data_IF_530026002917
#
_entry.id   IF_530026002917
#
_cell.length_a   1.000
_cell.length_b   1.000
_cell.length_c   1.000
_cell.angle_alpha   90.00
_cell.angle_beta   90.00
_cell.angle_gamma   90.00
#
_symmetry.space_group_name_H-M   'P 1'
#
loop_
_entity.id
_entity.type
_entity.pdbx_description
1 polymer ?
#
# COMPACT_ATOMS: atom_id res chain seq x y z
N UNK A 1 4.64 -18.59 0.39
CA UNK A 1 5.10 -17.47 -0.16
C UNK A 1 3.70 -16.74 -1.12
N UNK A 2 3.36 -16.85 -2.36
CA UNK A 2 2.52 -16.14 -2.35
C UNK A 2 1.24 -16.09 -1.89
N UNK A 3 0.86 -16.97 -1.14
CA UNK A 3 -0.07 -16.76 0.30
C UNK A 3 -0.39 -16.11 0.90
N UNK A 4 1.16 -15.76 1.38
CA UNK A 4 1.72 -14.36 2.18
C UNK A 4 1.13 -13.29 1.86
N UNK A 5 2.11 -12.59 0.57
CA UNK A 5 1.79 -11.76 -0.10
C UNK A 5 0.03 -11.31 -0.50
N UNK A 6 -1.00 -12.76 -0.62
CA UNK A 6 -2.18 -12.52 -1.19
C UNK A 6 -2.78 -12.17 0.48
N UNK A 7 -2.07 -12.67 1.25
CA UNK A 7 -2.79 -12.04 2.95
C UNK A 7 -2.43 -10.56 2.99
N UNK A 8 -1.64 -10.44 2.80
CA UNK A 8 -1.00 -9.03 2.97
C UNK A 8 -1.63 -7.83 2.04
N UNK A 9 -1.61 -7.96 1.03
CA UNK A 9 -2.82 -7.59 -0.08
C UNK A 9 -4.16 -7.37 0.63
N UNK A 10 -4.63 -8.15 1.34
CA UNK A 10 -5.71 -8.13 1.98
C UNK A 10 -5.68 -7.57 3.06
N UNK A 11 -4.65 -7.53 4.26
CA UNK A 11 -4.25 -7.02 5.51
C UNK A 11 -4.08 -5.55 5.03
N UNK A 12 -3.52 -4.97 4.01
CA UNK A 12 -3.11 -3.70 3.54
C UNK A 12 -4.60 -2.92 3.05
N UNK A 13 -5.28 -3.75 2.24
CA UNK A 13 -6.49 -3.18 1.88
C UNK A 13 -7.94 -3.00 2.86
N UNK A 14 -7.63 -3.46 4.30
CA UNK A 14 -8.50 -3.37 5.27
C UNK A 14 -7.71 -2.52 5.92
N UNK A 15 -6.45 -1.66 5.62
CA UNK A 15 -6.50 -0.59 6.63
C UNK A 15 -6.05 0.55 5.79
N UNK A 16 -4.74 0.30 4.81
CA UNK A 16 -4.13 1.38 4.36
C UNK A 16 -5.48 1.98 3.29
N UNK A 17 -5.24 1.55 2.40
CA UNK A 17 -6.87 2.04 1.71
C UNK A 17 -8.02 3.08 2.39
N UNK A 18 -8.41 2.29 3.10
CA UNK A 18 -9.35 3.09 4.13
C UNK A 18 -8.88 4.14 5.04
N UNK A 19 -7.50 3.96 5.47
CA UNK A 19 -7.11 5.23 6.21
C UNK A 19 -6.91 6.47 4.98
N UNK A 20 -6.35 6.05 3.75
CA UNK A 20 -5.46 6.95 3.19
C UNK A 20 -6.80 7.80 2.44
N UNK A 21 -8.23 7.11 2.45
CA UNK A 21 -9.25 7.90 1.95
C UNK A 21 -10.03 8.64 3.34
N UNK A 22 -10.15 7.95 4.39
CA UNK A 22 -10.37 9.12 5.41
C UNK A 22 -9.15 10.24 5.58
N UNK A 23 -7.66 10.05 5.85
CA UNK A 23 -6.88 10.83 5.68
C UNK A 23 -7.52 12.55 4.95
N UNK A 24 -7.55 11.89 3.98
CA UNK A 24 -7.24 12.90 2.63
C UNK A 24 -8.93 13.63 2.23
N UNK A 25 -10.27 12.78 2.69
CA UNK A 25 -11.45 13.49 3.06
C UNK A 25 -11.59 13.48 4.04
N UNK A 26 -11.57 13.12 4.98
CA UNK A 26 -12.56 13.52 6.56
C UNK A 26 -11.30 14.43 7.16
N UNK A 27 -10.24 14.77 6.83
CA UNK A 27 -8.87 15.32 7.92
C UNK A 27 -8.86 14.23 9.02
N UNK A 28 -9.24 13.21 8.84
CA UNK A 28 -9.04 11.95 10.29
C UNK A 28 -8.93 11.05 9.84
N UNK A 29 -7.83 10.17 10.68
CA UNK A 29 -7.65 9.05 10.16
C UNK A 29 -7.24 7.79 11.47
N UNK A 30 -7.47 6.82 11.73
CA UNK A 30 -7.43 6.14 13.06
C UNK A 30 -5.80 5.77 12.43
N UNK A 31 -5.03 5.63 14.28
CA UNK A 31 -3.75 5.97 14.68
C UNK A 31 -3.59 4.17 14.70
N UNK A 32 -3.18 3.99 13.55
CA UNK A 32 -2.32 2.70 13.17
C UNK A 32 -1.60 1.83 13.74
N UNK A 33 -0.29 3.05 14.07
CA UNK A 33 0.47 2.55 15.04
C UNK A 33 0.49 2.55 16.45
N UNK A 34 -1.04 2.79 16.70
CA UNK A 34 -0.87 2.33 18.42
C UNK A 34 -1.83 0.86 18.40
N UNK A 35 -2.36 0.50 17.40
CA UNK A 35 -3.17 -0.70 17.58
C UNK A 35 -3.71 -0.93 18.43
N UNK A 36 -5.59 -0.38 18.54
CA UNK A 36 -6.21 -0.51 19.61
C UNK A 36 -7.42 -0.99 18.82
N UNK A 37 -7.13 -2.41 18.52
CA UNK A 37 -8.78 -3.38 18.10
C UNK A 37 -8.28 -4.48 18.15
N UNK A 38 -9.19 -5.20 17.67
CA UNK A 38 -9.40 -6.76 17.15
C UNK A 38 -9.39 -7.06 15.56
N UNK A 39 -8.95 -7.80 15.00
CA UNK A 39 -9.14 -8.26 14.05
C UNK A 39 -8.96 -9.98 13.79
N UNK A 40 -9.78 -10.43 13.23
CA UNK A 40 -10.70 -11.63 12.67
C UNK A 40 -10.03 -12.38 11.71
N UNK A 41 -9.61 -13.12 11.22
CA UNK A 41 -9.81 -14.19 10.14
C UNK A 41 -10.76 -14.94 9.91
N UNK A 42 -10.93 -15.10 8.68
CA UNK A 42 -12.30 -15.86 8.22
C UNK A 42 -11.63 -17.20 7.90
N UNK A 43 -12.55 -18.11 7.25
CA UNK A 43 -12.71 -19.64 7.46
C UNK A 43 -11.08 -20.32 6.41
N UNK A 44 -11.08 -18.77 5.74
CA UNK A 44 -9.82 -19.43 4.58
C UNK A 44 -8.56 -19.12 5.32
N UNK A 45 -8.21 -18.05 6.92
CA UNK A 45 -7.65 -17.48 7.08
C UNK A 45 -7.10 -15.85 6.64
N UNK A 46 -7.75 -15.48 5.63
CA UNK A 46 -7.55 -13.77 5.49
C UNK A 46 -8.46 -12.88 6.63
N UNK A 47 -7.68 -12.07 6.94
CA UNK A 47 -7.88 -10.64 7.69
C UNK A 47 -9.42 -10.58 7.46
N UNK A 48 -10.67 -10.32 8.19
CA UNK A 48 -11.51 -9.91 7.86
C UNK A 48 -11.49 -8.32 8.07
N UNK A 49 -12.76 -7.45 7.62
CA UNK A 49 -12.67 -6.17 7.77
C UNK A 49 -12.05 -5.61 9.17
N UNK A 50 -11.21 -4.98 9.28
CA UNK A 50 -10.34 -4.42 10.64
C UNK A 50 -11.33 -3.52 11.07
N UNK A 51 -11.94 -4.21 12.58
CA UNK A 51 -12.70 -3.19 13.22
C UNK A 51 -11.58 -2.28 14.27
N UNK A 52 -11.39 -0.81 13.91
CA UNK A 52 -10.11 -0.25 14.62
C UNK A 52 -11.48 0.36 15.65
N UNK A 53 -10.97 0.87 16.92
CA UNK A 53 -11.71 1.70 18.02
C UNK A 53 -12.30 3.08 17.40
N UNK A 54 -12.68 3.36 17.59
CA UNK A 54 -13.10 4.96 17.67
C UNK A 54 -12.61 5.95 17.51
N UNK A 55 -11.09 5.96 18.19
CA UNK A 55 -10.10 6.81 18.42
C UNK A 55 -9.27 7.12 17.34
N UNK A 56 -9.52 8.28 16.77
CA UNK A 56 -9.23 8.65 15.87
C UNK A 56 -8.86 10.22 15.86
N UNK A 57 -7.28 10.48 15.14
CA UNK A 57 -6.24 11.19 14.87
C UNK A 57 -7.26 12.34 13.73
N UNK A 58 -7.66 13.65 14.75
CA UNK A 58 -8.00 14.56 13.51
C UNK A 58 -6.33 15.32 13.32
N UNK A 59 -6.75 15.66 11.97
CA UNK A 59 -5.36 16.37 11.48
C UNK A 59 -5.90 17.31 10.41
N UNK A 60 -6.19 18.25 11.24
CA UNK A 60 -6.72 19.61 10.24
C UNK A 60 -5.96 20.26 9.51
N UNK A 61 -4.36 20.30 9.60
CA UNK A 61 -3.28 21.08 9.16
C UNK A 61 -3.07 19.87 7.95
N UNK A 62 -2.32 20.70 7.37
CA UNK A 62 -1.49 19.68 6.59
C UNK A 62 -0.16 19.29 7.43
N UNK A 63 0.41 19.94 8.08
CA UNK A 63 1.29 19.72 8.52
C UNK A 63 0.96 18.37 9.36
N UNK A 64 0.29 18.21 9.95
CA UNK A 64 -0.78 17.37 11.33
C UNK A 64 -0.82 16.07 10.07
N UNK A 65 -1.23 16.09 9.01
CA UNK A 65 -1.78 15.03 7.71
C UNK A 65 -0.25 14.32 7.44
N UNK A 66 0.77 15.16 7.47
CA UNK A 66 2.02 14.91 6.98
C UNK A 66 2.88 13.74 8.20
N UNK A 67 2.91 14.45 9.27
CA UNK A 67 3.18 13.66 10.79
C UNK A 67 2.14 12.71 10.63
N UNK A 68 1.20 12.71 10.45
CA UNK A 68 0.09 11.15 10.46
C UNK A 68 0.52 10.26 9.41
N UNK A 69 1.14 11.26 8.49
CA UNK A 69 1.94 9.82 7.19
C UNK A 69 3.10 9.00 7.45
N UNK A 70 4.09 10.25 8.36
CA UNK A 70 5.12 9.65 8.96
C UNK A 70 4.74 8.66 9.82
N UNK A 71 3.88 8.54 10.79
CA UNK A 71 3.54 7.84 11.81
C UNK A 71 3.07 6.30 11.33
N UNK A 72 2.17 6.23 10.31
CA UNK A 72 1.88 5.12 9.84
C UNK A 72 2.75 4.58 9.03
N UNK A 73 3.74 5.61 8.16
CA UNK A 73 4.82 4.42 7.70
C UNK A 73 5.78 3.81 8.90
N UNK A 74 6.60 4.58 9.80
CA UNK A 74 7.39 4.00 10.45
C UNK A 74 6.64 3.05 11.87
N UNK A 75 5.46 3.63 11.99
CA UNK A 75 5.21 2.72 13.12
C UNK A 75 4.01 1.71 13.02
N UNK A 76 3.69 1.56 11.66
CA UNK A 76 2.87 0.41 11.38
C UNK A 76 3.25 -0.31 10.18
N UNK A 77 3.68 0.62 9.17
CA UNK A 77 3.76 -0.28 7.87
C UNK A 77 5.26 -1.16 8.00
N UNK A 78 6.23 -0.04 8.24
CA UNK A 78 7.74 -0.67 8.55
C UNK A 78 7.73 -2.11 9.32
N UNK A 79 7.59 -1.85 10.57
CA UNK A 79 6.77 -3.10 11.31
C UNK A 79 6.12 -4.24 10.86
N UNK A 80 4.73 -4.23 10.60
CA UNK A 80 4.00 -5.08 9.28
C UNK A 80 5.34 -5.81 8.47
N UNK A 81 5.83 -4.79 7.68
CA UNK A 81 6.77 -5.36 6.10
C UNK A 81 7.71 -6.30 7.23
N UNK A 82 8.60 -5.73 8.16
CA UNK A 82 9.69 -6.55 8.59
C UNK A 82 9.38 -8.00 9.26
N UNK A 83 8.35 -7.77 10.02
CA UNK A 83 7.47 -8.86 10.68
C UNK A 83 7.34 -9.81 9.66
N UNK A 84 6.30 -9.32 8.38
CA UNK A 84 6.31 -10.61 7.51
C UNK A 84 7.38 -11.26 6.26
N UNK A 85 8.27 -10.50 5.80
CA UNK A 85 9.61 -10.03 5.84
C UNK A 85 10.35 -11.63 6.51
N UNK A 86 9.80 -11.25 7.72
CA UNK A 86 10.81 -12.18 8.61
C UNK A 86 10.36 -13.93 8.67
N UNK A 87 8.89 -13.50 8.61
CA UNK A 87 7.99 -15.06 8.51
C UNK A 87 8.23 -15.70 7.20
N UNK A 88 8.26 -14.80 6.30
CA UNK A 88 8.04 -15.50 4.88
C UNK A 88 9.78 -15.90 4.68
N UNK A 89 10.45 -15.39 5.24
CA UNK A 89 11.96 -15.59 4.76
C UNK A 89 12.08 -15.44 3.27
N UNK A 90 11.61 -14.12 3.02
CA UNK A 90 11.71 -13.42 1.64
C UNK A 90 12.01 -11.95 1.95
N UNK A 91 12.04 -11.64 0.30
CA UNK A 91 12.19 -9.99 -0.10
C UNK A 91 10.85 -9.00 0.80
N UNK A 92 11.57 -8.59 1.66
CA UNK A 92 11.11 -6.87 2.19
C UNK A 92 10.31 -5.79 1.52
N UNK A 93 10.92 -6.08 -0.08
CA UNK A 93 10.62 -5.22 -0.85
C UNK A 93 8.95 -5.67 -1.29
N UNK A 94 8.49 -6.98 -1.47
CA UNK A 94 7.55 -7.38 -1.79
C UNK A 94 6.15 -6.59 -0.98
N UNK A 95 6.20 -6.90 0.38
CA UNK A 95 5.56 -6.30 1.38
C UNK A 95 5.23 -4.69 1.54
N UNK A 96 6.23 -4.26 0.91
CA UNK A 96 6.73 -2.78 1.03
C UNK A 96 5.32 -2.83 -0.19
N UNK A 97 5.64 -2.89 -1.66
CA UNK A 97 4.62 -3.11 -2.69
C UNK A 97 3.40 -3.36 -2.80
N UNK A 98 2.94 -3.82 -1.85
CA UNK A 98 1.68 -4.35 -1.02
C UNK A 98 1.01 -3.00 -0.83
N UNK A 99 1.04 -2.99 0.33
CA UNK A 99 1.47 -1.35 0.91
C UNK A 99 1.26 -0.27 0.31
N UNK A 100 2.01 -0.15 -0.43
CA UNK A 100 2.06 0.84 -1.67
C UNK A 100 1.24 0.99 -2.81
N UNK A 101 1.13 -0.19 -2.86
CA UNK A 101 -0.42 -0.40 -4.45
C UNK A 101 -1.83 0.12 -3.20
N UNK A 102 -1.54 -0.15 -2.37
CA UNK A 102 -3.05 0.31 -0.88
C UNK A 102 -3.26 1.24 -1.08
N UNK A 103 -2.44 2.14 -0.67
CA UNK A 103 -1.80 3.59 -0.16
C UNK A 103 -2.84 4.15 -1.95
N UNK A 104 -1.72 3.81 -2.64
CA UNK A 104 -2.07 4.49 -4.35
C UNK A 104 -3.47 4.38 -4.40
N UNK A 105 -4.25 3.11 -4.67
CA UNK A 105 -5.08 3.06 -4.44
C UNK A 105 -6.44 4.22 -4.41
N UNK A 106 -6.14 4.09 -2.42
CA UNK A 106 -7.06 5.18 -1.71
C UNK A 106 -6.94 6.65 -2.38
N UNK A 107 -5.34 7.07 -2.72
CA UNK A 107 -5.00 8.62 -3.65
C UNK A 107 -6.13 8.48 -4.97
N UNK A 108 -5.72 7.64 -5.92
CA UNK A 108 -6.77 7.50 -6.77
C UNK A 108 -8.10 7.71 -6.45
N UNK A 109 -8.88 7.06 -5.90
CA UNK A 109 -10.01 6.47 -5.33
C UNK A 109 -10.45 7.97 -5.16
N UNK A 110 -9.58 9.03 -3.98
CA UNK A 110 -10.24 9.96 -3.45
C UNK A 110 -9.91 11.01 -4.69
N UNK A 111 -9.15 11.42 -5.28
CA UNK A 111 -9.05 12.05 -6.51
C UNK A 111 -10.01 12.05 -7.99
N UNK A 112 -10.67 10.62 -7.80
CA UNK A 112 -11.81 10.51 -8.36
C UNK A 112 -13.07 11.84 -8.07
N UNK A 113 -12.82 11.44 -6.58
CA UNK A 113 -13.43 12.67 -5.63
C UNK A 113 -13.47 14.78 -6.15
N UNK A 114 -12.55 14.60 -6.48
CA UNK A 114 -11.92 15.95 -6.77
C UNK A 114 -10.95 16.54 -5.15
N UNK A 115 -10.84 15.48 -4.62
CA UNK A 115 -10.65 16.01 -3.02
C UNK A 115 -8.35 16.06 -3.37
N UNK A 116 -8.08 17.28 -2.86
CA UNK A 116 -6.58 17.14 -2.68
C UNK A 116 -6.11 16.14 -1.78
N UNK A 117 -5.00 15.29 -3.15
CA UNK A 117 -3.64 14.02 -3.06
C UNK A 117 -2.49 14.38 -3.06
N UNK A 118 -1.85 15.91 -3.12
CA UNK A 118 -0.64 16.74 -2.61
C UNK A 118 0.13 15.65 -2.08
N UNK A 119 -0.46 14.97 -1.08
CA UNK A 119 0.19 14.44 0.43
C UNK A 119 0.78 12.88 -0.01
N UNK A 120 -0.16 12.19 -0.25
CA UNK A 120 0.40 11.02 -0.95
C UNK A 120 0.87 11.35 -2.11
N UNK A 121 0.92 12.11 -3.43
CA UNK A 121 1.75 12.36 -4.40
C UNK A 121 3.51 12.56 -3.99
N UNK A 122 3.15 13.48 -3.43
CA UNK A 122 4.55 13.77 -2.37
C UNK A 122 5.17 12.23 -1.97
N UNK A 123 4.41 11.68 -1.04
CA UNK A 123 5.01 10.63 -0.48
C UNK A 123 5.16 9.66 -1.68
N UNK A 124 4.67 9.56 -2.79
CA UNK A 124 5.10 8.86 -3.89
C UNK A 124 6.56 9.07 -4.25
N UNK A 125 6.90 10.14 -4.99
CA UNK A 125 7.54 10.84 -5.56
C UNK A 125 8.92 11.13 -4.88
N UNK A 126 8.51 11.04 -3.73
CA UNK A 126 10.12 11.75 -2.46
C UNK A 126 10.77 10.19 -2.48
N UNK A 127 12.36 10.30 -2.60
CA UNK A 127 13.23 8.99 -2.55
C UNK A 127 13.59 9.39 -1.13
N UNK A 128 13.69 9.41 -0.47
CA UNK A 128 13.85 9.51 0.62
C UNK A 128 13.00 10.34 2.01
N UNK A 129 12.86 10.24 3.25
CA UNK A 129 11.86 10.28 4.08
C UNK A 129 12.68 11.55 5.26
N UNK A 130 12.11 12.53 5.90
CA UNK A 130 12.64 13.70 6.57
C UNK A 130 13.47 13.30 7.44
N UNK A 131 13.65 11.64 8.13
CA UNK A 131 14.68 11.27 8.54
C UNK A 131 15.72 10.65 8.30
N UNK A 132 15.82 11.14 6.58
CA UNK A 132 17.27 10.64 5.91
C UNK A 132 17.15 8.96 4.88
N UNK A 133 15.91 8.40 5.58
CA UNK A 133 15.84 6.84 5.86
C UNK A 133 15.47 6.86 3.82
N UNK A 134 15.47 5.40 3.36
CA UNK A 134 14.87 5.35 2.30
C UNK A 134 13.43 5.11 1.99
N UNK A 135 12.87 5.92 1.43
CA UNK A 135 11.27 5.75 1.20
C UNK A 135 11.01 4.43 0.02
N UNK A 136 10.47 3.51 0.89
CA UNK A 136 10.30 2.06 0.50
C UNK A 136 8.65 2.07 -0.24
N UNK A 137 7.97 2.97 -0.15
CA UNK A 137 6.78 3.60 -0.91
C UNK A 137 7.18 4.33 -2.22
N UNK A 138 8.34 5.07 -2.16
CA UNK A 138 8.61 5.36 -3.36
C UNK A 138 8.07 4.82 -4.87
N UNK A 139 7.44 4.86 -5.98
CA UNK A 139 7.10 4.62 -7.11
C UNK A 139 6.53 3.42 -7.17
N UNK A 140 5.07 3.22 -6.89
CA UNK A 140 4.92 1.81 -6.53
C UNK A 140 4.44 1.18 -8.12
N UNK A 141 4.10 2.22 -9.14
CA UNK A 141 4.07 1.87 -10.10
C UNK A 141 4.93 3.06 -10.88
N UNK A 142 5.47 2.16 -12.21
CA UNK A 142 6.24 2.66 -13.10
C UNK A 142 5.32 2.51 -14.39
N UNK A 143 6.00 3.61 -15.63
CA UNK A 143 5.08 3.94 -16.47
C UNK A 143 6.28 3.64 -17.68
N UNK A 144 5.81 2.63 -18.48
CA UNK A 144 6.79 2.49 -20.22
C UNK A 144 5.75 2.99 -21.00
N UNK A 145 6.22 3.78 -21.67
CA UNK A 145 6.13 4.26 -23.01
C UNK A 145 6.04 3.18 -23.72
N UNK A 146 5.46 3.60 -24.80
CA UNK A 146 5.36 2.44 -25.75
C UNK A 146 5.02 3.27 -27.56
N UNK A 147 5.83 2.71 -28.46
CA UNK A 147 5.90 3.62 -29.75
C UNK A 147 4.51 3.59 -30.12
N UNK A 148 3.20 4.31 -30.33
CA UNK A 148 2.04 4.23 -31.49
C UNK A 148 0.69 3.81 -30.08
N UNK A 149 1.68 3.47 -29.07
CA UNK A 149 0.46 3.21 -28.23
C UNK A 149 0.11 4.30 -26.87
N UNK A 150 -0.82 3.77 -26.21
CA UNK A 150 -1.15 4.38 -24.93
C UNK A 150 0.28 4.01 -23.67
N UNK A 151 0.82 4.68 -22.90
CA UNK A 151 1.34 4.07 -22.12
C UNK A 151 1.07 3.34 -21.04
N UNK A 152 1.86 2.22 -20.56
CA UNK A 152 1.10 1.15 -19.95
C UNK A 152 1.76 1.75 -18.19
N UNK A 153 0.89 1.40 -17.53
CA UNK A 153 1.17 1.48 -15.84
C UNK A 153 1.16 0.48 -15.60
N UNK A 154 2.29 -0.32 -14.96
CA UNK A 154 2.46 -1.62 -14.40
C UNK A 154 3.19 -1.10 -12.87
N UNK A 155 2.94 -2.53 -11.90
CA UNK A 155 2.67 -2.25 -10.37
C UNK A 155 5.18 -2.64 -10.96
N UNK A 156 5.98 -1.68 -9.58
CA UNK A 156 7.37 -1.88 -10.01
C UNK A 156 7.66 -3.10 -9.64
N UNK A 157 7.06 -3.61 -8.75
CA UNK A 157 7.59 -5.22 -7.99
C UNK A 157 6.21 -6.41 -8.14
N UNK A 158 6.10 -7.23 -8.64
CA UNK A 158 5.09 -8.37 -8.87
C UNK A 158 4.77 -9.04 -7.56
N UNK A 159 3.65 -9.16 -7.53
CA UNK A 159 3.16 -9.84 -6.06
C UNK A 159 2.92 -10.94 -5.55
N UNK A 160 3.46 -11.51 -6.97
CA UNK A 160 3.26 -13.07 -6.78
C UNK A 160 1.99 -14.07 -6.98
N UNK A 161 0.96 -13.27 -7.25
CA UNK A 161 0.01 -13.68 -7.41
C UNK A 161 -0.25 -15.20 -8.47
N UNK A 162 0.39 -15.01 -9.23
CA UNK A 162 0.55 -16.08 -10.34
C UNK A 162 0.75 -17.51 -9.94
N UNK A 163 1.48 -17.49 -8.91
CA UNK A 163 1.70 -18.75 -8.08
C UNK A 163 0.79 -19.59 -7.60
N UNK A 164 -0.65 -18.92 -7.55
CA UNK A 164 -1.80 -19.15 -7.07
C UNK A 164 -3.00 -20.03 -7.71
N UNK A 165 -2.41 -19.97 -8.94
CA UNK A 165 -3.81 -20.11 -10.05
C UNK A 165 -4.33 -19.33 -10.14
N UNK A 166 -4.20 -18.09 -10.09
CA UNK A 166 -4.66 -16.75 -9.80
C UNK A 166 -4.43 -15.96 -11.41
N UNK A 167 -5.48 -15.45 -12.40
CA UNK A 167 -5.48 -14.29 -12.99
C UNK A 167 -4.81 -13.52 -12.78
N UNK A 168 -3.69 -12.84 -13.65
CA UNK A 168 -2.65 -12.02 -13.31
C UNK A 168 -3.45 -10.44 -12.86
N UNK A 169 -2.35 -10.00 -12.47
CA UNK A 169 -3.76 -8.12 -11.75
C UNK A 169 -3.38 -7.34 -12.89
N UNK A 170 -4.20 -6.61 -13.22
CA UNK A 170 -4.01 -5.51 -14.35
C UNK A 170 -2.83 -4.68 -14.48
N UNK A 171 -2.12 -4.79 -13.87
CA UNK A 171 -0.70 -4.00 -13.53
C UNK A 171 0.43 -4.67 -13.57
N UNK A 172 0.16 -6.01 -13.66
CA UNK A 172 1.36 -6.96 -13.19
C UNK A 172 2.47 -6.99 -14.24
N UNK A 173 3.89 -6.68 -13.78
CA UNK A 173 4.89 -6.76 -14.05
C UNK A 173 5.22 -7.52 -15.35
N UNK A 174 4.40 -8.83 -15.12
CA UNK A 174 4.40 -9.86 -15.49
C UNK A 174 3.81 -9.46 -17.31
N UNK A 175 3.39 -9.10 -17.29
CA UNK A 175 2.49 -9.25 -18.51
C UNK A 175 3.12 -8.19 -19.48
N UNK A 176 4.11 -7.45 -19.14
CA UNK A 176 4.41 -6.64 -20.33
C UNK A 176 5.91 -7.41 -20.39
N UNK A 177 6.35 -8.44 -19.71
CA UNK A 177 7.59 -8.79 -19.59
C UNK A 177 7.55 -10.37 -21.25
N UNK A 178 8.25 -9.88 -21.89
CA UNK A 178 7.67 -10.80 -22.93
C UNK A 178 8.73 -12.26 -22.73
N UNK A 179 9.42 -12.67 -21.57
CA UNK A 179 10.00 -13.72 -21.21
C UNK A 179 9.67 -14.31 -20.02
N UNK A 180 8.44 -15.08 -19.84
CA UNK A 180 8.30 -16.38 -18.85
C UNK A 180 7.32 -17.41 -19.24
N UNK A 181 7.27 -17.89 -20.44
CA UNK A 181 7.30 -19.10 -20.54
C UNK A 181 8.62 -19.78 -20.86
N UNK A 182 8.88 -20.53 -19.68
CA UNK A 182 9.48 -21.59 -20.31
C UNK A 182 9.36 -22.28 -18.75
#
# INVERSE_FOLDING_TARGET
MAWLSKWSQWFFAGTLLTWGEQLLVDQRAYPLWQWVGSFSLNHQGFPDPISVSHLSLAAQSEAEQYEAIQQLVSGFIAPVCSTLAGIAGHPLALFWSNAAVRLHQSMRRVEQKQVPTHLLHHLFATTHLLNGERNRLYQPFITLDQADKPAIIQRRHCCMRFHLDKELCASCPLDCCPTSKR
#
